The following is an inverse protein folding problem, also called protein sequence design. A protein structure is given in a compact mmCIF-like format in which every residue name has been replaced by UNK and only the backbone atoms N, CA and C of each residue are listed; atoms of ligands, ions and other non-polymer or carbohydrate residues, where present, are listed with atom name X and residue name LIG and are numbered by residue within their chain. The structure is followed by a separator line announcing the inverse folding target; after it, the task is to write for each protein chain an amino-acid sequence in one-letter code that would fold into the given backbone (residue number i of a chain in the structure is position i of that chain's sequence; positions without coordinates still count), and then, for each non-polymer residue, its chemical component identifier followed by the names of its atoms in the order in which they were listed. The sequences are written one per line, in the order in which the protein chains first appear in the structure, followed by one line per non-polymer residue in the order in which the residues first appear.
data_IF_153515003797
#
_entry.id   IF_153515003797
#
_cell.length_a   1.000
_cell.length_b   1.000
_cell.length_c   1.000
_cell.angle_alpha   90.00
_cell.angle_beta   90.00
_cell.angle_gamma   90.00
#
_symmetry.space_group_name_H-M   'P 1'
#
loop_
_entity.id
_entity.type
_entity.pdbx_description
1 polymer ?
#
# COMPACT_ATOMS: atom_id res chain seq x y z
N UNK A 1 16.15 27.39 20.69
CA UNK A 1 16.21 25.92 21.78
C UNK A 1 15.40 25.17 21.09
N UNK A 2 16.13 24.47 20.97
CA UNK A 2 15.77 22.93 20.45
C UNK A 2 15.04 22.51 21.48
N UNK A 3 13.67 22.44 21.68
CA UNK A 3 12.54 21.55 22.25
C UNK A 3 12.71 20.31 22.23
N UNK A 4 12.71 19.29 22.95
CA UNK A 4 12.66 17.64 22.73
C UNK A 4 11.20 17.15 23.15
N UNK A 5 10.57 16.72 22.65
CA UNK A 5 9.43 15.84 22.52
C UNK A 5 9.97 14.70 23.41
N UNK A 6 9.28 14.34 24.74
CA UNK A 6 9.91 13.19 25.54
C UNK A 6 9.59 11.91 25.12
N UNK A 7 8.97 11.52 24.30
CA UNK A 7 8.77 10.39 22.99
C UNK A 7 8.04 10.71 21.57
N UNK A 8 8.12 10.13 20.81
CA UNK A 8 6.95 10.11 19.81
C UNK A 8 6.96 8.83 18.88
N UNK A 9 5.84 8.61 18.54
CA UNK A 9 5.68 6.99 18.04
C UNK A 9 5.68 7.24 16.37
N UNK A 10 6.61 7.07 16.28
CA UNK A 10 7.14 6.97 13.99
C UNK A 10 6.26 6.44 13.22
N UNK A 11 5.41 6.90 12.71
CA UNK A 11 4.31 6.32 11.87
C UNK A 11 5.09 5.40 10.62
N UNK A 12 4.59 5.12 9.72
CA UNK A 12 5.33 4.12 8.94
C UNK A 12 5.75 5.27 7.57
N UNK A 13 4.79 6.06 7.43
CA UNK A 13 5.05 7.23 6.46
C UNK A 13 6.30 8.24 6.88
N UNK A 14 6.81 8.37 8.22
CA UNK A 14 8.09 8.73 8.87
C UNK A 14 7.61 10.02 9.81
N UNK A 15 6.11 9.85 9.93
CA UNK A 15 5.42 11.34 10.53
C UNK A 15 5.40 10.87 12.27
N UNK A 16 5.91 11.38 12.66
CA UNK A 16 5.88 11.29 14.16
C UNK A 16 4.02 11.75 15.02
N UNK A 17 4.10 10.98 15.98
CA UNK A 17 2.95 11.26 16.73
C UNK A 17 3.55 11.89 18.13
N UNK A 18 3.41 12.97 18.61
CA UNK A 18 3.98 13.57 19.31
C UNK A 18 3.43 12.90 21.02
N UNK A 19 4.05 12.28 22.08
CA UNK A 19 3.64 11.68 23.51
C UNK A 19 4.38 13.06 24.39
N UNK A 20 3.38 13.02 25.16
CA UNK A 20 4.25 14.00 26.34
C UNK A 20 3.39 13.32 27.37
N UNK A 21 4.29 13.60 28.78
CA UNK A 21 3.66 12.68 30.20
C UNK A 21 3.18 13.62 31.16
N UNK A 22 2.34 13.35 31.90
CA UNK A 22 1.65 14.48 32.86
C UNK A 22 1.23 13.47 34.17
N UNK A 23 1.98 14.12 34.88
CA UNK A 23 1.57 13.29 36.18
C UNK A 23 1.68 15.12 37.19
N UNK A 24 0.43 15.61 37.67
CA UNK A 24 0.83 16.47 38.38
C UNK A 24 -0.04 16.13 40.31
N UNK A 25 0.95 15.26 40.93
CA UNK A 25 0.73 14.63 41.95
C UNK A 25 0.16 15.26 43.15
N UNK A 26 0.49 16.70 43.34
CA UNK A 26 0.16 16.99 44.59
C UNK A 26 -1.14 17.44 44.03
N UNK A 27 -1.71 17.56 43.07
CA UNK A 27 -3.08 18.45 42.57
C UNK A 27 -4.04 16.83 42.40
N UNK A 28 -3.34 16.08 42.00
CA UNK A 28 -4.06 14.56 42.11
C UNK A 28 -4.45 14.14 43.41
N UNK A 29 -3.56 13.69 44.22
CA UNK A 29 -3.51 13.67 45.80
C UNK A 29 -4.27 14.62 46.35
N UNK A 30 -4.76 15.89 46.25
CA UNK A 30 -5.78 16.68 46.95
C UNK A 30 -7.56 16.25 46.54
N UNK A 31 -7.05 15.55 45.26
CA UNK A 31 -8.86 14.90 44.89
C UNK A 31 -9.07 13.85 46.25
N UNK A 32 -8.42 13.13 46.47
CA UNK A 32 -8.40 11.57 47.47
C UNK A 32 -8.27 12.34 48.81
N UNK A 33 -7.32 13.24 48.98
CA UNK A 33 -7.58 13.85 50.88
C UNK A 33 -9.06 14.24 50.94
N UNK A 34 -9.21 15.13 49.47
CA UNK A 34 -11.17 15.50 49.91
C UNK A 34 -11.89 14.84 49.89
N UNK A 35 -12.24 13.49 49.17
CA UNK A 35 -12.87 12.95 49.43
C UNK A 35 -12.50 11.80 50.45
N UNK A 36 -11.13 11.31 50.96
CA UNK A 36 -11.34 10.67 52.22
C UNK A 36 -11.82 11.53 53.56
N UNK A 37 -11.84 13.15 53.10
CA UNK A 37 -12.27 13.68 54.26
C UNK A 37 -13.46 14.45 54.02
N UNK A 38 -14.53 13.68 53.51
CA UNK A 38 -16.09 13.83 52.64
C UNK A 38 -16.59 15.10 52.76
N UNK A 39 -15.19 15.95 51.78
CA UNK A 39 -15.86 17.52 51.57
C UNK A 39 -15.50 17.66 50.43
N UNK A 40 -17.01 17.36 49.64
CA UNK A 40 -17.47 17.95 48.62
C UNK A 40 -17.02 18.74 47.87
N UNK A 41 -16.94 19.99 48.40
CA UNK A 41 -16.49 21.03 47.74
C UNK A 41 -15.20 21.62 48.00
N UNK A 42 -14.07 21.05 48.45
CA UNK A 42 -12.69 20.41 48.36
C UNK A 42 -12.52 19.74 46.87
N UNK A 43 -13.41 18.86 46.74
CA UNK A 43 -12.99 17.80 45.53
C UNK A 43 -13.26 18.28 44.84
N UNK A 44 -14.75 19.11 44.47
CA UNK A 44 -14.68 19.83 43.02
C UNK A 44 -13.70 20.36 43.07
N UNK A 45 -13.58 21.50 44.09
CA UNK A 45 -12.20 22.60 43.11
C UNK A 45 -10.73 22.04 43.01
N UNK A 46 -10.31 20.83 43.66
CA UNK A 46 -9.09 19.92 43.42
C UNK A 46 -9.30 19.38 42.24
N UNK A 47 -10.29 18.73 41.68
CA UNK A 47 -10.62 18.03 40.14
C UNK A 47 -10.83 19.65 39.31
N UNK A 48 -11.07 20.85 39.43
CA UNK A 48 -11.02 22.02 38.45
C UNK A 48 -9.53 22.21 37.97
N UNK A 49 -8.72 22.20 39.46
CA UNK A 49 -7.63 22.47 39.55
C UNK A 49 -6.59 21.67 38.51
N UNK A 50 -6.91 20.43 38.70
CA UNK A 50 -6.08 19.60 37.78
C UNK A 50 -6.55 19.76 36.31
N UNK A 51 -7.71 19.63 36.05
CA UNK A 51 -8.41 20.30 34.52
C UNK A 51 -7.54 21.10 34.43
N UNK A 52 -7.65 22.25 35.20
CA UNK A 52 -7.06 23.52 34.49
C UNK A 52 -5.30 23.20 34.08
N UNK A 53 -4.65 22.40 35.26
CA UNK A 53 -3.43 22.25 35.13
C UNK A 53 -3.30 21.25 33.33
N UNK A 54 -3.78 20.48 33.28
CA UNK A 54 -4.23 19.45 31.94
C UNK A 54 -4.21 20.38 30.88
N UNK A 55 -5.31 21.17 30.99
CA UNK A 55 -5.30 22.85 30.13
C UNK A 55 -4.39 23.60 29.40
N UNK A 56 -3.77 23.55 30.51
CA UNK A 56 -2.18 24.69 30.05
C UNK A 56 -1.11 23.71 29.57
N UNK A 57 -0.96 22.32 30.01
CA UNK A 57 -0.56 21.42 29.53
C UNK A 57 -0.84 21.29 27.93
N UNK A 58 -1.89 21.26 28.18
CA UNK A 58 -2.47 20.46 26.45
C UNK A 58 -2.21 22.13 25.37
N UNK A 59 -2.21 23.33 25.93
CA UNK A 59 -1.86 24.23 25.01
C UNK A 59 -0.22 24.47 24.64
N UNK A 60 0.58 24.05 25.74
CA UNK A 60 2.02 24.17 25.36
C UNK A 60 2.43 22.67 24.81
N UNK A 61 2.15 21.68 24.72
CA UNK A 61 2.01 20.62 23.98
C UNK A 61 1.88 21.12 22.56
N UNK A 62 0.17 21.10 22.62
CA UNK A 62 0.01 21.96 21.37
C UNK A 62 1.34 22.74 20.17
N UNK A 63 1.27 24.15 20.89
CA UNK A 63 1.99 25.05 20.56
C UNK A 63 3.72 24.68 20.08
N UNK A 64 4.34 23.76 20.88
CA UNK A 64 5.30 23.22 20.69
C UNK A 64 5.76 21.94 19.56
N UNK A 65 4.89 20.44 19.99
CA UNK A 65 5.09 19.78 19.13
C UNK A 65 4.72 19.57 17.71
N UNK A 66 2.95 20.02 17.75
CA UNK A 66 2.39 19.88 16.94
C UNK A 66 2.79 20.58 15.51
N UNK A 67 3.84 20.29 14.38
CA UNK A 67 4.11 20.44 13.59
C UNK A 67 3.62 20.05 12.18
N UNK A 68 3.00 19.92 11.42
CA UNK A 68 2.38 19.35 10.33
C UNK A 68 3.95 19.83 9.56
N UNK A 69 4.06 19.14 8.10
CA UNK A 69 3.86 17.65 7.94
C UNK A 69 4.78 16.77 8.42
N UNK A 70 5.99 17.23 9.38
CA UNK A 70 6.60 16.19 10.46
C UNK A 70 6.06 15.59 11.43
N UNK A 71 4.99 16.48 12.07
CA UNK A 71 4.28 15.27 13.18
C UNK A 71 2.40 15.28 12.74
N UNK A 72 2.00 14.54 13.00
CA UNK A 72 0.23 14.82 13.02
C UNK A 72 -0.05 15.88 13.25
N UNK A 73 -1.30 15.99 12.97
CA UNK A 73 -2.42 17.23 13.40
C UNK A 73 -2.84 17.20 14.68
N UNK A 74 -2.20 15.88 15.76
CA UNK A 74 -2.28 16.08 16.59
C UNK A 74 -1.43 15.43 17.93
N UNK A 75 -1.35 15.62 19.45
CA UNK A 75 -0.93 14.44 19.96
C UNK A 75 -1.71 14.25 21.42
N UNK A 76 -0.56 13.30 21.96
CA UNK A 76 -1.31 12.90 22.78
C UNK A 76 -0.13 13.25 23.85
N UNK A 77 -1.55 13.64 25.53
CA UNK A 77 -1.03 13.81 26.88
C UNK A 77 -0.93 12.33 27.73
N UNK A 78 0.07 11.71 27.89
CA UNK A 78 -0.93 10.60 29.15
C UNK A 78 -0.75 10.86 29.83
N UNK A 79 -1.60 10.17 30.57
CA UNK A 79 -1.68 9.67 31.92
C UNK A 79 -1.21 8.56 32.70
N UNK A 80 -0.43 8.86 33.90
CA UNK A 80 0.35 7.16 33.92
C UNK A 80 0.10 6.26 34.56
N UNK A 81 -1.56 6.91 35.14
CA UNK A 81 -2.35 5.88 36.09
C UNK A 81 -3.74 6.29 35.49
N UNK A 82 -4.47 4.86 35.66
CA UNK A 82 -5.63 4.87 35.08
C UNK A 82 -6.40 5.27 36.14
N UNK A 83 -6.18 5.53 37.59
CA UNK A 83 -7.11 6.80 38.03
C UNK A 83 -6.94 7.94 38.01
N UNK A 84 -6.12 8.48 37.08
CA UNK A 84 -5.47 9.93 36.86
C UNK A 84 -6.96 9.84 35.61
N UNK A 85 -6.65 8.92 34.34
CA UNK A 85 -7.10 9.04 33.41
C UNK A 85 -9.00 9.07 33.30
N UNK A 86 -9.19 8.84 34.87
CA UNK A 86 -10.59 7.99 34.99
C UNK A 86 -11.19 9.52 35.54
N UNK A 87 -10.62 10.09 36.22
CA UNK A 87 -10.29 11.36 37.00
C UNK A 87 -10.90 12.63 35.86
N UNK A 88 -9.67 12.38 34.86
CA UNK A 88 -9.67 13.56 33.67
C UNK A 88 -10.95 13.27 32.56
N UNK A 89 -11.40 11.81 32.28
CA UNK A 89 -12.20 11.69 31.29
C UNK A 89 -13.35 11.68 31.76
N UNK A 90 -13.31 11.96 33.16
CA UNK A 90 -14.88 12.23 33.64
C UNK A 90 -15.41 13.41 33.99
N UNK A 91 -14.13 14.53 33.88
CA UNK A 91 -14.00 15.81 34.21
C UNK A 91 -15.12 16.51 33.40
N UNK A 92 -16.17 16.99 33.60
CA UNK A 92 -17.23 18.35 33.17
C UNK A 92 -16.72 19.37 33.33
N UNK A 93 -16.65 20.29 32.64
CA UNK A 93 -16.56 22.00 32.64
C UNK A 93 -17.83 22.11 33.44
N UNK A 94 -18.29 22.89 34.82
CA UNK A 94 -19.16 23.50 35.75
C UNK A 94 -19.77 24.31 34.71
N UNK A 95 -18.73 25.20 33.97
CA UNK A 95 -19.97 25.97 32.91
C UNK A 95 -20.33 25.63 31.94
N UNK A 96 -20.01 24.66 30.56
CA UNK A 96 -19.75 24.37 29.87
C UNK A 96 -20.36 23.09 29.36
N UNK A 97 -20.84 22.36 30.49
CA UNK A 97 -20.81 20.82 30.42
C UNK A 97 -20.34 20.21 29.62
N UNK A 98 -19.03 20.80 29.12
CA UNK A 98 -18.04 19.88 27.77
C UNK A 98 -17.13 19.15 28.80
N UNK A 99 -16.74 17.93 28.50
CA UNK A 99 -16.06 16.91 29.07
C UNK A 99 -14.82 17.65 28.43
N UNK A 100 -13.81 17.24 29.79
CA UNK A 100 -12.33 17.81 29.43
C UNK A 100 -11.98 17.57 27.80
N UNK A 101 -11.49 15.84 27.99
CA UNK A 101 -11.42 15.29 27.20
C UNK A 101 -11.77 15.82 25.86
N UNK A 102 -13.03 16.06 25.33
CA UNK A 102 -13.74 16.90 23.83
C UNK A 102 -13.40 18.27 23.98
N UNK A 103 -12.87 19.14 25.11
CA UNK A 103 -12.42 20.31 25.24
C UNK A 103 -11.27 20.30 24.28
N UNK A 104 -10.21 19.66 24.87
CA UNK A 104 -9.38 19.85 24.77
C UNK A 104 -8.35 18.70 23.31
N UNK A 105 -9.32 17.76 22.76
CA UNK A 105 -8.98 17.63 21.52
C UNK A 105 -9.61 19.18 20.61
N UNK A 106 -10.67 19.32 20.61
CA UNK A 106 -11.12 20.18 20.00
C UNK A 106 -10.63 21.83 19.84
N UNK A 107 -10.21 22.49 21.18
CA UNK A 107 -9.19 23.60 21.11
C UNK A 107 -7.50 23.00 21.06
N UNK A 108 -7.04 22.14 21.28
CA UNK A 108 -5.79 21.92 21.28
C UNK A 108 -5.47 21.22 20.62
N UNK A 109 -6.30 20.20 20.24
CA UNK A 109 -5.59 18.54 18.98
C UNK A 109 -4.76 17.57 20.19
N UNK A 110 -5.30 17.59 21.16
CA UNK A 110 -4.64 16.78 22.57
C UNK A 110 -5.83 15.54 22.64
N UNK A 111 -4.93 13.97 22.17
CA UNK A 111 -6.08 13.16 23.29
C UNK A 111 -5.15 12.88 24.36
N UNK A 112 -6.08 12.54 25.69
CA UNK A 112 -5.67 12.04 26.73
C UNK A 112 -5.98 10.61 26.72
N UNK A 113 -5.07 9.99 27.03
CA UNK A 113 -4.80 8.11 26.89
C UNK A 113 -4.24 8.09 28.74
N UNK A 114 -4.74 7.35 29.01
CA UNK A 114 -4.51 6.17 30.38
C UNK A 114 -3.62 4.68 29.57
N UNK A 115 -2.88 4.29 30.63
CA UNK A 115 -2.01 2.67 29.99
C UNK A 115 -2.67 2.03 29.20
N UNK A 116 -3.99 1.57 29.57
CA UNK A 116 -4.85 0.75 28.96
C UNK A 116 -5.39 0.98 27.83
N UNK A 117 -5.76 2.97 27.39
CA UNK A 117 -6.32 3.43 26.54
C UNK A 117 -5.27 3.63 25.07
N UNK A 118 -3.80 3.92 25.92
CA UNK A 118 -2.44 3.66 25.27
C UNK A 118 -2.32 2.72 24.60
N UNK A 119 -2.09 1.28 25.22
CA UNK A 119 -1.77 0.01 24.68
C UNK A 119 -2.77 -0.08 23.55
N UNK A 120 -4.12 -0.39 23.70
CA UNK A 120 -5.30 -0.47 22.60
C UNK A 120 -5.24 0.35 21.77
N UNK A 121 -5.04 1.68 21.96
CA UNK A 121 -4.42 2.85 20.54
C UNK A 121 -3.17 2.17 19.85
N UNK A 122 -1.84 1.84 20.42
CA UNK A 122 -1.12 1.44 19.68
C UNK A 122 -1.19 0.36 18.87
N UNK A 123 -2.06 -0.49 19.62
CA UNK A 123 -2.39 -2.20 19.00
C UNK A 123 -3.46 -1.85 17.86
N UNK A 124 -4.19 -0.81 17.64
CA UNK A 124 -5.57 -0.28 16.48
C UNK A 124 -4.37 0.37 15.39
N UNK A 125 -3.66 1.33 15.59
CA UNK A 125 -2.63 1.56 15.14
C UNK A 125 -1.40 0.78 13.85
N UNK A 126 -0.94 -0.20 15.29
CA UNK A 126 -0.46 -1.30 14.57
C UNK A 126 -0.85 -2.29 13.59
N UNK A 127 -2.33 -2.50 13.71
CA UNK A 127 -3.12 -3.21 12.90
C UNK A 127 -3.69 -2.73 11.78
N UNK A 128 -4.18 -1.19 11.84
CA UNK A 128 -4.16 -0.13 10.67
C UNK A 128 -3.04 -0.12 9.71
N UNK A 129 -1.63 -0.29 10.16
CA UNK A 129 -0.45 -0.10 9.32
C UNK A 129 -0.72 -1.41 8.56
N UNK A 130 -0.61 -2.59 9.54
CA UNK A 130 -0.42 -4.34 8.40
C UNK A 130 -1.76 -4.19 7.43
N UNK A 131 -2.88 -3.53 7.47
CA UNK A 131 -3.93 -3.47 6.64
C UNK A 131 -3.69 -2.75 5.32
N UNK A 132 -2.90 -1.34 5.67
CA UNK A 132 -2.60 -0.66 4.81
C UNK A 132 -1.33 -1.25 4.09
N UNK A 133 -0.29 -1.87 4.63
CA UNK A 133 0.86 -2.33 3.98
C UNK A 133 0.42 -3.92 2.80
N UNK A 134 -1.27 -4.51 3.17
CA UNK A 134 -1.30 -4.99 2.78
C UNK A 134 -2.29 -5.01 1.12
N UNK A 135 -3.10 -4.08 1.71
CA UNK A 135 -3.26 -2.97 0.37
C UNK A 135 -2.08 -2.71 -0.68
N UNK A 136 -1.46 -1.78 -0.20
CA UNK A 136 0.37 -1.52 -0.90
C UNK A 136 0.48 -2.52 -2.10
N UNK A 137 0.91 -3.47 -0.98
CA UNK A 137 0.95 -4.98 -1.78
C UNK A 137 0.06 -5.76 -2.84
N UNK A 138 -1.25 -5.70 -2.40
CA UNK A 138 -2.28 -5.80 -3.20
C UNK A 138 -2.26 -5.18 -4.81
N UNK A 139 -1.62 -3.73 -4.26
CA UNK A 139 -2.27 -3.19 -5.73
C UNK A 139 -0.80 -3.01 -6.82
N UNK A 140 0.35 -3.32 -6.13
CA UNK A 140 1.29 -3.72 -6.92
C UNK A 140 1.59 -5.24 -7.46
N UNK A 141 0.43 -6.37 -6.76
CA UNK A 141 0.33 -7.51 -7.54
C UNK A 141 -0.85 -6.99 -8.52
N UNK A 142 -1.28 -6.05 -8.84
CA UNK A 142 -2.35 -5.85 -9.42
C UNK A 142 -1.87 -5.39 -10.91
N UNK A 143 -0.61 -4.05 -10.90
CA UNK A 143 0.27 -3.41 -11.70
C UNK A 143 1.01 -4.88 -12.37
N UNK A 144 1.20 -5.26 -11.69
CA UNK A 144 2.76 -6.48 -12.47
C UNK A 144 1.33 -7.52 -13.19
N UNK A 145 0.47 -7.89 -12.64
CA UNK A 145 -0.69 -8.29 -13.25
C UNK A 145 -1.50 -8.08 -14.63
N UNK A 146 -1.30 -6.97 -14.30
CA UNK A 146 -1.95 -5.94 -15.99
C UNK A 146 -0.68 -5.78 -16.71
N UNK A 147 0.83 -5.89 -16.19
CA UNK A 147 1.57 -5.57 -17.08
C UNK A 147 1.49 -6.88 -18.01
N UNK A 148 2.06 -8.09 -17.52
CA UNK A 148 2.09 -9.55 -18.01
C UNK A 148 1.09 -9.06 -18.93
N UNK A 149 -0.12 -8.77 -18.95
CA UNK A 149 -1.43 -9.12 -19.61
C UNK A 149 -0.96 -8.85 -20.88
N UNK A 150 -0.61 -7.28 -20.55
CA UNK A 150 -0.63 -6.52 -21.82
C UNK A 150 0.57 -7.36 -22.61
N UNK A 151 1.77 -7.61 -22.27
CA UNK A 151 2.76 -8.35 -22.57
C UNK A 151 2.23 -9.76 -23.51
N UNK A 152 1.22 -10.40 -22.91
CA UNK A 152 1.07 -11.62 -23.00
C UNK A 152 -0.23 -11.45 -24.33
N UNK A 153 -0.73 -10.49 -24.33
CA UNK A 153 -1.70 -9.92 -25.56
C UNK A 153 -0.46 -9.80 -26.83
N UNK A 154 0.22 -9.06 -27.01
CA UNK A 154 1.45 -8.56 -27.75
C UNK A 154 2.23 -9.57 -28.16
N UNK A 155 2.25 -10.81 -27.56
CA UNK A 155 2.89 -12.14 -27.80
C UNK A 155 2.03 -12.75 -28.82
N UNK A 156 0.54 -12.83 -28.29
CA UNK A 156 -0.65 -13.61 -29.37
C UNK A 156 -0.17 -12.66 -30.32
N UNK A 157 -0.53 -12.07 -30.63
CA UNK A 157 -0.34 -10.34 -32.09
C UNK A 157 1.00 -10.89 -32.66
N UNK A 158 1.92 -11.00 -32.35
CA UNK A 158 3.20 -11.70 -32.56
C UNK A 158 3.49 -13.23 -33.45
N UNK A 159 2.61 -14.15 -32.74
CA UNK A 159 2.08 -15.70 -33.18
C UNK A 159 1.31 -15.48 -33.75
N UNK A 160 0.23 -14.34 -34.14
CA UNK A 160 -0.48 -14.35 -35.61
C UNK A 160 0.31 -14.05 -36.54
N UNK A 161 1.11 -13.22 -36.64
CA UNK A 161 1.90 -12.56 -37.56
C UNK A 161 2.87 -13.96 -38.36
N UNK A 162 3.56 -14.42 -36.85
CA UNK A 162 4.51 -15.67 -37.40
C UNK A 162 3.92 -16.74 -38.13
N UNK A 163 2.56 -17.01 -37.75
CA UNK A 163 1.75 -18.09 -38.08
C UNK A 163 1.50 -17.37 -39.92
N UNK A 164 0.77 -15.86 -40.04
CA UNK A 164 0.45 -15.68 -41.64
C UNK A 164 1.79 -15.89 -42.25
N UNK A 165 2.87 -15.43 -41.86
CA UNK A 165 4.00 -15.22 -42.66
C UNK A 165 4.65 -16.80 -42.97
N UNK A 166 4.58 -18.09 -41.95
CA UNK A 166 4.33 -19.10 -42.82
C UNK A 166 3.58 -19.64 -43.32
N UNK A 167 2.12 -19.18 -43.34
CA UNK A 167 1.31 -19.92 -44.03
C UNK A 167 1.72 -19.14 -45.68
N UNK A 168 2.42 -17.72 -45.82
CA UNK A 168 2.66 -17.35 -47.34
C UNK A 168 4.02 -17.81 -47.55
N UNK A 169 4.94 -18.15 -46.57
CA UNK A 169 6.62 -18.90 -47.03
C UNK A 169 5.79 -20.36 -47.53
N UNK A 170 4.93 -21.35 -47.29
CA UNK A 170 4.97 -22.29 -47.98
C UNK A 170 3.44 -22.21 -49.16
N UNK A 171 3.38 -21.03 -49.28
CA UNK A 171 2.56 -21.01 -50.53
C UNK A 171 3.66 -20.81 -51.65
N UNK A 172 4.87 -20.37 -51.45
CA UNK A 172 5.80 -20.14 -52.41
C UNK A 172 6.52 -20.98 -52.59
N UNK A 173 6.77 -21.91 -51.19
CA UNK A 173 7.24 -23.52 -51.45
C UNK A 173 6.20 -24.23 -52.87
N UNK A 174 4.94 -24.04 -52.25
CA UNK A 174 4.30 -24.98 -53.36
C UNK A 174 4.42 -24.35 -54.48
N UNK A 175 4.39 -22.87 -54.83
CA UNK A 175 4.73 -22.58 -55.91
C UNK A 175 5.49 -22.61 -56.79
N UNK A 176 6.63 -22.85 -56.34
CA UNK A 176 8.08 -23.37 -57.02
C UNK A 176 7.64 -24.91 -57.28
N UNK A 177 7.19 -25.83 -56.72
CA UNK A 177 6.70 -26.87 -56.69
C UNK A 177 5.98 -27.62 -58.17
N UNK A 178 5.32 -26.18 -58.47
CA UNK A 178 3.85 -26.57 -59.42
C UNK A 178 4.79 -26.33 -60.83
N UNK A 179 5.85 -25.34 -60.86
CA UNK A 179 6.77 -24.34 -61.52
C UNK A 179 7.95 -25.92 -61.75
N UNK A 180 8.97 -26.58 -60.90
CA UNK A 180 9.18 -27.35 -61.63
C UNK A 180 8.73 -28.63 -61.94
N UNK A 181 7.64 -28.95 -61.35
CA UNK A 181 6.77 -30.02 -62.27
C UNK A 181 6.32 -29.95 -63.70
N UNK A 182 6.21 -29.04 -64.24
CA UNK A 182 6.29 -28.02 -65.20
C UNK A 182 7.04 -28.36 -65.99
N UNK A 183 7.95 -27.67 -65.32
CA UNK A 183 9.71 -27.63 -66.30
C UNK A 183 10.01 -29.22 -66.53
N UNK A 184 9.95 -30.29 -65.38
CA UNK A 184 10.45 -31.83 -65.61
C UNK A 184 9.36 -31.84 -66.99
N UNK A 185 8.18 -31.85 -66.90
CA UNK A 185 6.92 -32.70 -68.12
C UNK A 185 7.94 -31.70 -69.30
N UNK A 186 7.97 -30.76 -69.54
CA UNK A 186 8.42 -29.90 -70.62
C UNK A 186 9.91 -30.77 -71.57
N UNK A 187 10.81 -31.23 -70.07
CA UNK A 187 12.22 -31.68 -70.43
C UNK A 187 12.02 -33.00 -70.41
N UNK A 188 10.58 -33.86 -70.30
CA UNK A 188 10.37 -34.81 -70.57
C UNK A 188 10.12 -35.15 -72.23
N UNK A 189 9.51 -34.39 -72.80
CA UNK A 189 8.91 -33.84 -74.24
C UNK A 189 10.12 -33.70 -75.24
N UNK A 190 11.11 -33.32 -74.62
CA UNK A 190 12.16 -32.72 -76.05
C UNK A 190 13.29 -34.07 -75.63
N UNK A 191 13.14 -34.88 -76.92
CA UNK A 191 13.72 -36.38 -77.17
C UNK A 191 15.09 -36.02 -77.23
N UNK A 192 15.97 -35.74 -76.32
CA UNK A 192 17.61 -35.42 -76.28
C UNK A 192 18.68 -36.09 -75.76
N UNK A 193 19.67 -36.91 -75.58
CA UNK A 193 20.11 -37.47 -74.59
C UNK A 193 21.23 -36.90 -73.42
N UNK A 194 21.54 -35.31 -73.81
CA UNK A 194 21.93 -34.17 -72.75
C UNK A 194 21.43 -34.13 -71.86
N UNK A 195 19.30 -34.48 -71.95
CA UNK A 195 18.89 -33.90 -71.15
C UNK A 195 18.40 -34.88 -69.36
N UNK A 196 18.88 -36.12 -70.23
CA UNK A 196 18.57 -37.03 -68.54
C UNK A 196 19.23 -36.40 -66.94
N UNK A 197 20.28 -35.41 -67.05
CA UNK A 197 20.98 -35.01 -65.81
C UNK A 197 20.16 -34.00 -65.67
N UNK A 198 19.47 -33.46 -66.27
CA UNK A 198 18.76 -31.89 -65.69
C UNK A 198 17.66 -32.53 -65.34
N UNK A 199 16.67 -33.57 -65.80
CA UNK A 199 15.30 -34.08 -65.25
C UNK A 199 16.11 -34.92 -63.82
N UNK A 200 17.01 -35.94 -63.85
CA UNK A 200 17.04 -36.10 -62.24
C UNK A 200 17.72 -34.97 -61.05
N UNK A 201 17.96 -33.57 -61.67
CA UNK A 201 17.83 -32.71 -60.29
C UNK A 201 16.34 -32.35 -60.55
N UNK A 202 15.79 -32.04 -61.24
CA UNK A 202 15.00 -31.82 -60.84
C UNK A 202 13.34 -32.62 -60.19
N UNK A 203 13.69 -34.22 -60.16
CA UNK A 203 13.37 -34.88 -59.32
C UNK A 203 13.44 -34.73 -57.57
N UNK A 204 14.85 -34.43 -57.60
CA UNK A 204 15.47 -33.99 -56.00
C UNK A 204 14.53 -32.73 -55.84
N UNK A 205 13.99 -31.45 -56.41
CA UNK A 205 13.22 -30.64 -56.14
C UNK A 205 11.94 -31.19 -55.81
N UNK A 206 11.26 -31.89 -55.96
CA UNK A 206 10.23 -32.32 -56.24
C UNK A 206 9.70 -33.14 -54.91
N UNK A 207 11.11 -33.57 -54.38
CA UNK A 207 11.04 -34.75 -53.12
C UNK A 207 11.25 -33.78 -52.19
N UNK A 208 11.78 -32.59 -52.32
CA UNK A 208 11.99 -31.73 -51.27
C UNK A 208 10.55 -30.40 -50.76
N UNK A 209 9.40 -30.77 -52.33
CA UNK A 209 8.13 -29.78 -52.21
C UNK A 209 7.49 -30.80 -51.48
N UNK A 210 7.50 -32.41 -51.93
CA UNK A 210 6.54 -33.29 -51.25
C UNK A 210 6.71 -33.05 -49.73
N UNK A 211 7.86 -33.17 -49.33
CA UNK A 211 7.99 -33.35 -47.93
C UNK A 211 7.58 -32.34 -47.00
N UNK A 212 7.78 -30.80 -47.70
CA UNK A 212 6.98 -30.11 -46.90
C UNK A 212 5.91 -29.82 -46.90
N UNK A 213 4.73 -30.79 -48.04
CA UNK A 213 3.10 -30.85 -47.88
C UNK A 213 3.13 -31.97 -46.44
N UNK A 214 3.88 -32.55 -45.94
CA UNK A 214 3.83 -33.38 -45.16
C UNK A 214 3.78 -33.02 -43.94
N UNK A 215 4.61 -31.62 -43.65
CA UNK A 215 4.65 -30.98 -42.27
C UNK A 215 3.22 -29.75 -42.08
N UNK A 216 2.41 -29.93 -43.06
CA UNK A 216 1.07 -29.38 -42.54
C UNK A 216 0.15 -30.12 -42.15
N UNK A 217 0.17 -31.17 -41.82
CA UNK A 217 -0.82 -31.88 -41.31
C UNK A 217 -0.60 -32.47 -39.93
#
# INVERSE_FOLDING_TARGET
TSENVEFAIKLQDGVLVPVDSHFPVEKFKAIDDAYQANDKKAAVDARTKLASAFKAKAKSVNEKYIVPPKSTDFAIVYAPTESLFSELSSYQDPSTKELLTQELMRKHKIVILGPNTLSAYLQSLHMGFQTLKVQKHATEIYDHLRNISTRFSKHFENVLVLRKKLEEAMGVVDSFGKDARSITRTLENIKDPEQVEIAAKTENVEKFVDHSKQLKN
#
